data_IF_554359145673
#
_entry.id   IF_554359145673
#
_cell.length_a   1.000
_cell.length_b   1.000
_cell.length_c   1.000
_cell.angle_alpha   90.00
_cell.angle_beta   90.00
_cell.angle_gamma   90.00
#
_symmetry.space_group_name_H-M   'P 1'
#
loop_
_entity.id
_entity.type
_entity.pdbx_description
1 polymer ?
#
# COMPACT_ATOMS: atom_id res chain seq x y z
N UNK A 1 5.95 12.46 -9.09
CA UNK A 1 5.56 11.14 -7.82
C UNK A 1 7.30 10.09 -7.97
N UNK A 2 7.48 10.00 -6.56
CA UNK A 2 8.84 9.49 -6.45
C UNK A 2 8.42 7.44 -6.33
N UNK A 3 8.74 7.02 -7.17
CA UNK A 3 9.03 5.41 -7.23
C UNK A 3 8.65 4.71 -5.69
N UNK A 4 9.39 4.84 -5.04
CA UNK A 4 9.48 4.70 -3.78
C UNK A 4 7.81 4.59 -3.35
N UNK A 5 7.65 6.14 -2.96
CA UNK A 5 6.05 6.39 -2.68
C UNK A 5 4.96 5.61 -3.56
N UNK A 6 4.54 5.67 -5.03
CA UNK A 6 3.68 4.59 -5.31
C UNK A 6 4.12 3.34 -4.78
N UNK A 7 5.59 2.77 -4.47
CA UNK A 7 5.49 1.12 -4.65
C UNK A 7 4.94 0.98 -3.02
N UNK A 8 5.32 1.85 -2.41
CA UNK A 8 4.93 1.65 -0.21
C UNK A 8 3.22 2.40 -0.52
N UNK A 9 2.73 3.06 -1.49
CA UNK A 9 1.30 3.48 -1.29
C UNK A 9 0.43 2.33 -2.65
N UNK A 10 0.78 1.54 -3.04
CA UNK A 10 0.22 0.31 -3.81
C UNK A 10 -0.23 0.91 -5.18
N UNK A 11 0.56 1.82 -5.18
CA UNK A 11 -0.23 2.58 -6.54
C UNK A 11 0.76 2.44 -7.80
N UNK A 12 2.04 1.30 -7.61
CA UNK A 12 2.98 1.21 -8.33
C UNK A 12 2.21 0.29 -9.23
N UNK A 13 2.56 0.62 -11.02
CA UNK A 13 2.38 -0.76 -11.42
C UNK A 13 3.39 -2.09 -11.31
N UNK A 14 2.81 -3.15 -11.86
CA UNK A 14 3.90 -4.11 -11.74
C UNK A 14 5.39 -3.93 -12.09
N UNK A 15 5.21 -3.49 -13.29
CA UNK A 15 6.61 -3.26 -14.10
C UNK A 15 7.44 -2.22 -13.37
N UNK A 16 7.07 -0.85 -12.66
CA UNK A 16 7.44 -0.46 -11.50
C UNK A 16 7.61 -0.92 -10.33
N UNK A 17 7.11 -1.36 -9.69
CA UNK A 17 7.40 -2.56 -8.56
C UNK A 17 9.03 -3.51 -9.03
N UNK A 18 8.44 -4.34 -10.24
CA UNK A 18 9.71 -5.09 -10.18
C UNK A 18 11.34 -4.21 -10.50
N UNK A 19 11.00 -2.64 -11.68
CA UNK A 19 11.83 -2.30 -11.61
C UNK A 19 12.86 -1.36 -10.50
N UNK A 20 11.95 -1.15 -9.35
CA UNK A 20 12.08 -0.68 -8.13
C UNK A 20 12.68 -1.62 -7.18
N UNK A 21 12.24 -2.73 -6.75
CA UNK A 21 12.69 -3.99 -6.14
C UNK A 21 13.79 -4.56 -6.84
N UNK A 22 14.39 -4.55 -7.90
CA UNK A 22 15.79 -5.07 -8.26
C UNK A 22 16.50 -3.37 -8.29
N UNK A 23 16.19 -2.55 -8.39
CA UNK A 23 16.91 -1.22 -8.25
C UNK A 23 17.80 -1.18 -6.31
N UNK A 24 16.65 -1.47 -5.18
CA UNK A 24 17.07 -1.38 -4.16
C UNK A 24 18.02 -2.43 -3.65
N UNK A 25 18.26 -3.42 -4.43
CA UNK A 25 19.28 -4.98 -4.54
C UNK A 25 21.02 -4.18 -4.48
N UNK A 26 21.06 -3.21 -5.41
CA UNK A 26 22.31 -2.54 -6.49
C UNK A 26 22.25 -1.10 -4.98
N UNK A 27 21.49 -0.84 -4.14
CA UNK A 27 21.28 0.45 -4.00
C UNK A 27 20.84 0.87 -2.64
N UNK A 28 21.96 0.80 -2.19
CA UNK A 28 22.00 0.32 -0.35
C UNK A 28 21.82 1.77 0.28
N UNK A 29 21.98 3.11 -0.59
CA UNK A 29 20.92 4.64 0.00
C UNK A 29 19.60 4.32 -0.14
N UNK A 30 19.01 3.56 -1.16
CA UNK A 30 17.52 3.50 -1.40
C UNK A 30 16.57 2.64 -0.70
N UNK A 31 17.66 1.25 -0.54
CA UNK A 31 17.25 0.01 0.35
C UNK A 31 16.68 0.68 1.60
N UNK A 32 18.25 1.80 2.29
CA UNK A 32 17.80 2.33 3.72
C UNK A 32 16.51 3.02 3.68
N UNK A 33 16.18 3.35 2.73
CA UNK A 33 15.18 4.78 2.70
C UNK A 33 13.95 3.68 2.51
N UNK A 34 13.50 3.19 1.75
CA UNK A 34 12.63 1.89 1.99
C UNK A 34 12.42 1.40 2.92
N UNK A 35 13.34 0.62 3.45
CA UNK A 35 13.22 0.13 4.59
C UNK A 35 12.73 1.13 6.00
N UNK A 36 13.20 2.67 6.12
CA UNK A 36 12.95 3.40 7.12
C UNK A 36 11.57 3.58 7.21
N UNK A 37 10.71 3.57 5.48
CA UNK A 37 9.58 4.59 5.25
C UNK A 37 8.54 3.24 5.98
N UNK A 38 8.81 1.58 5.02
CA UNK A 38 8.34 0.46 5.45
C UNK A 38 7.88 0.57 6.65
N UNK A 39 8.62 0.78 7.65
CA UNK A 39 8.88 0.60 9.51
C UNK A 39 7.69 1.59 9.96
N UNK A 40 8.02 3.00 9.77
CA UNK A 40 7.04 3.92 10.27
C UNK A 40 5.48 3.14 9.58
N UNK A 41 5.16 3.09 8.25
CA UNK A 41 3.83 2.49 7.56
C UNK A 41 3.48 1.10 8.98
N UNK A 42 4.49 -0.10 9.04
CA UNK A 42 4.07 -0.83 9.77
C UNK A 42 4.10 -0.57 11.52
N UNK A 43 4.53 0.64 12.03
CA UNK A 43 4.23 1.17 13.04
C UNK A 43 3.13 1.90 13.36
N UNK A 44 2.97 2.58 12.57
CA UNK A 44 1.71 3.14 12.22
C UNK A 44 0.09 2.42 12.22
N UNK A 45 0.36 1.35 11.58
CA UNK A 45 -0.41 0.34 11.04
C UNK A 45 -0.92 -0.40 12.58
N UNK A 46 0.24 -0.58 13.42
CA UNK A 46 0.12 -0.91 14.66
C UNK A 46 -0.50 -0.45 15.70
N UNK A 47 -0.62 1.14 15.37
CA UNK A 47 -0.81 1.84 16.61
C UNK A 47 -2.76 2.37 15.88
N UNK A 48 -2.69 2.12 15.15
CA UNK A 48 -4.26 2.25 14.19
C UNK A 48 -5.97 1.27 14.87
N UNK A 49 -6.38 1.61 15.73
CA UNK A 49 -7.42 1.36 15.95
C UNK A 49 -8.57 0.93 14.92
N UNK A 50 -8.59 -0.94 14.29
CA UNK A 50 -9.36 -1.22 13.35
C UNK A 50 -10.76 -0.94 13.99
N UNK A 51 -11.57 0.14 13.29
CA UNK A 51 -13.21 0.35 13.99
C UNK A 51 -13.65 -0.40 12.55
N UNK A 52 -14.58 -0.94 13.10
CA UNK A 52 -16.00 -1.64 12.14
C UNK A 52 -16.13 -0.42 11.40
N UNK A 53 -16.32 -1.12 10.02
CA UNK A 53 -17.12 -0.53 9.28
C UNK A 53 -18.63 -0.57 9.35
N UNK A 54 -19.40 0.66 8.94
CA UNK A 54 -20.69 1.10 9.62
C UNK A 54 -21.24 -0.11 8.55
N UNK A 55 -22.60 -1.07 9.47
CA UNK A 55 -22.91 -2.45 8.43
C UNK A 55 -23.77 -1.42 7.03
N UNK A 56 -24.41 -0.66 7.29
CA UNK A 56 -25.34 0.13 6.06
C UNK A 56 -23.78 0.04 4.68
N UNK A 57 -23.24 0.74 4.89
CA UNK A 57 -21.76 0.94 4.14
C UNK A 57 -21.63 -0.26 3.21
N UNK A 58 -21.36 -1.84 4.17
CA UNK A 58 -21.27 -3.09 3.62
C UNK A 58 -22.36 -3.20 2.97
N UNK A 59 -23.72 -3.39 3.40
CA UNK A 59 -24.41 -3.81 2.45
C UNK A 59 -24.33 -2.48 1.34
N UNK A 60 -24.71 -1.41 1.46
CA UNK A 60 -24.67 -0.62 -0.09
C UNK A 60 -23.73 -1.28 -0.61
N UNK A 61 -22.52 -1.49 -0.46
CA UNK A 61 -21.43 -1.76 -1.39
C UNK A 61 -21.73 -3.38 -1.83
N UNK A 62 -22.33 -4.53 -1.14
CA UNK A 62 -22.55 -5.56 -1.81
C UNK A 62 -23.43 -5.19 -3.02
N UNK A 63 -24.50 -4.39 -2.57
CA UNK A 63 -25.42 -4.20 -3.39
C UNK A 63 -25.05 -3.81 -4.66
N UNK A 64 -24.59 -3.26 -4.81
CA UNK A 64 -24.12 -2.50 -6.26
C UNK A 64 -23.06 -3.45 -6.58
N UNK A 65 -22.07 -4.24 -5.84
CA UNK A 65 -21.33 -5.24 -6.71
C UNK A 65 -21.93 -5.77 -7.02
N UNK A 66 -23.13 -6.57 -7.15
CA UNK A 66 -24.20 -7.46 -7.21
C UNK A 66 -25.20 -7.07 -8.14
N UNK A 67 -25.54 -5.71 -8.64
CA UNK A 67 -26.56 -4.82 -9.64
C UNK A 67 -25.44 -4.87 -11.09
N UNK A 68 -24.66 -5.21 -11.13
CA UNK A 68 -23.36 -5.15 -11.73
C UNK A 68 -23.01 -6.72 -12.59
N UNK A 69 -23.63 -7.67 -12.26
CA UNK A 69 -23.27 -8.63 -12.34
C UNK A 69 -23.99 -9.71 -13.04
#
# INVERSE_FOLDING_TARGET
MDILQLVLDGEASDTEKEYYMHHIEECMPCYRNYNIESEIRNILRSKLEKKPVPTDLVTAIRSKVNETA
#
